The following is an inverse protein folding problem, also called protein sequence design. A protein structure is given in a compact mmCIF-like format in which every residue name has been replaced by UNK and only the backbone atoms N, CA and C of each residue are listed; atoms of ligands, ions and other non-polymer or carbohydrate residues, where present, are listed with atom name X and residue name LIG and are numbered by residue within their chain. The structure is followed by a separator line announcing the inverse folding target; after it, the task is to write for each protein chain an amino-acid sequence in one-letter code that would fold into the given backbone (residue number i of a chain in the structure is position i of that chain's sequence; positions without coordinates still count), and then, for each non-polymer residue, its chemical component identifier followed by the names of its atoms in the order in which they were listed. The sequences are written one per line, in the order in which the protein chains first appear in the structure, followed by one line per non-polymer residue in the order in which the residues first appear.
data_IF_987312870952
#
_entry.id   IF_987312870952
#
_cell.length_a   1.000
_cell.length_b   1.000
_cell.length_c   1.000
_cell.angle_alpha   90.00
_cell.angle_beta   90.00
_cell.angle_gamma   90.00
#
_symmetry.space_group_name_H-M   'P 1'
#
loop_
_entity.id
_entity.type
_entity.pdbx_description
1 polymer ?
#
# COMPACT_ATOMS: atom_id res chain seq x y z
N UNK A 1 -8.25 -11.58 18.77
CA UNK A 1 -8.70 -13.46 19.05
C UNK A 1 -7.64 -14.02 18.06
N UNK A 2 -7.44 -14.01 16.61
CA UNK A 2 -6.86 -14.72 15.81
C UNK A 2 -5.18 -15.07 15.93
N UNK A 3 -4.78 -13.84 16.88
CA UNK A 3 -3.06 -14.08 17.51
C UNK A 3 -2.80 -15.10 18.42
N UNK A 4 -3.60 -15.24 19.55
CA UNK A 4 -3.85 -16.04 20.97
C UNK A 4 -4.32 -17.74 20.20
N UNK A 5 -5.58 -17.29 19.10
CA UNK A 5 -5.60 -18.63 18.52
C UNK A 5 -4.28 -19.54 17.98
N UNK A 6 -3.63 -18.56 17.30
CA UNK A 6 -2.43 -19.30 16.61
C UNK A 6 -1.83 -19.82 17.52
N UNK A 7 -1.37 -18.91 18.44
CA UNK A 7 -0.41 -19.28 19.87
C UNK A 7 -1.02 -20.55 20.40
N UNK A 8 -2.11 -20.91 20.38
CA UNK A 8 -3.18 -21.97 21.53
C UNK A 8 -3.11 -23.30 20.54
N UNK A 9 -2.78 -23.05 19.27
CA UNK A 9 -2.83 -24.30 18.42
C UNK A 9 -1.37 -24.62 18.19
N UNK A 10 -0.76 -23.59 18.09
CA UNK A 10 0.95 -24.13 18.38
C UNK A 10 1.61 -25.00 19.79
N UNK A 11 0.79 -24.63 20.84
CA UNK A 11 0.83 -25.02 22.39
C UNK A 11 -0.21 -26.41 22.41
N UNK A 12 -0.82 -26.37 21.91
CA UNK A 12 -2.28 -28.02 22.40
C UNK A 12 -2.20 -28.26 21.03
N UNK A 13 -1.39 -28.29 19.62
CA UNK A 13 -1.09 -29.05 18.64
C UNK A 13 -1.85 -28.22 17.26
N UNK A 14 -1.40 -28.41 16.54
CA UNK A 14 -1.52 -27.92 15.01
C UNK A 14 -2.86 -28.37 14.66
N UNK A 15 -3.17 -30.07 14.77
CA UNK A 15 -4.51 -30.36 14.35
C UNK A 15 -5.79 -30.19 15.25
N UNK A 16 -5.68 -29.64 16.15
CA UNK A 16 -6.81 -29.42 17.01
C UNK A 16 -7.24 -27.66 16.75
N UNK A 17 -9.03 -28.06 16.47
CA UNK A 17 -9.80 -26.54 15.77
C UNK A 17 -9.92 -25.97 17.62
N UNK A 18 -9.15 -24.55 17.89
CA UNK A 18 -8.90 -24.23 18.91
C UNK A 18 -9.72 -22.62 18.70
N UNK A 19 -11.00 -22.44 19.53
CA UNK A 19 -11.64 -21.48 19.58
C UNK A 19 -11.41 -20.66 20.65
N UNK A 20 -10.83 -19.33 20.45
CA UNK A 20 -10.77 -18.05 21.37
C UNK A 20 -11.86 -17.45 21.84
N UNK A 21 -11.92 -17.43 23.22
CA UNK A 21 -12.93 -15.79 23.35
C UNK A 21 -12.63 -15.21 24.50
N UNK A 22 -12.45 -13.87 23.87
CA UNK A 22 -12.05 -13.11 25.01
C UNK A 22 -13.11 -11.92 25.30
N UNK A 23 -13.25 -11.65 26.70
CA UNK A 23 -14.34 -11.02 27.25
C UNK A 23 -13.99 -9.61 27.33
N UNK A 24 -14.84 -9.04 26.92
CA UNK A 24 -14.22 -7.45 26.71
C UNK A 24 -14.25 -6.67 28.31
N UNK A 25 -15.40 -7.23 29.31
CA UNK A 25 -15.49 -6.46 30.11
C UNK A 25 -14.64 -6.46 31.22
N UNK A 26 -13.84 -7.67 31.56
CA UNK A 26 -12.73 -8.25 32.62
C UNK A 26 -11.09 -8.63 31.92
N UNK A 27 -11.79 -8.86 30.15
CA UNK A 27 -10.18 -8.93 29.55
C UNK A 27 -10.07 -10.63 30.30
N UNK A 28 -10.92 -11.42 30.57
CA UNK A 28 -10.72 -12.54 30.66
C UNK A 28 -10.60 -13.64 29.46
N UNK A 29 -9.81 -14.72 28.94
CA UNK A 29 -9.47 -15.18 27.67
C UNK A 29 -10.01 -17.05 28.25
N UNK A 30 -10.87 -16.85 27.34
CA UNK A 30 -11.56 -18.80 27.51
C UNK A 30 -11.01 -19.59 25.92
N UNK A 31 -10.01 -20.38 26.25
CA UNK A 31 -9.86 -21.02 25.02
C UNK A 31 -10.24 -22.83 25.31
N UNK A 32 -11.31 -23.02 23.82
CA UNK A 32 -11.90 -24.19 24.13
C UNK A 32 -11.65 -24.48 22.82
N UNK A 33 -11.49 -25.71 22.66
CA UNK A 33 -11.34 -27.24 21.54
C UNK A 33 -12.73 -27.25 21.07
N UNK A 34 -13.08 -27.33 20.12
CA UNK A 34 -14.36 -27.69 19.30
C UNK A 34 -14.15 -29.32 18.74
N UNK A 35 -14.71 -29.95 19.21
CA UNK A 35 -14.59 -31.27 18.44
C UNK A 35 -16.43 -31.79 18.20
N UNK A 36 -16.57 -32.55 17.33
CA UNK A 36 -17.50 -32.95 16.72
C UNK A 36 -17.96 -34.81 17.40
N UNK A 37 -19.20 -34.79 17.60
CA UNK A 37 -19.71 -36.00 18.52
C UNK A 37 -20.40 -36.58 17.47
N UNK A 38 -19.40 -37.98 17.51
CA UNK A 38 -19.15 -39.34 16.90
C UNK A 38 -19.73 -40.49 17.32
N UNK A 39 -20.44 -41.58 16.81
CA UNK A 39 -20.48 -42.88 17.13
C UNK A 39 -19.06 -43.53 17.73
N UNK A 40 -18.12 -43.22 16.37
CA UNK A 40 -16.79 -44.26 16.24
C UNK A 40 -15.86 -42.96 16.06
N UNK A 41 -14.78 -42.87 16.44
CA UNK A 41 -14.10 -41.83 16.77
C UNK A 41 -12.71 -42.18 15.94
N UNK A 42 -12.85 -41.54 14.84
CA UNK A 42 -11.62 -41.83 13.82
C UNK A 42 -10.30 -41.07 14.04
N UNK A 43 -10.94 -39.55 14.40
CA UNK A 43 -9.71 -38.89 15.24
C UNK A 43 -9.99 -37.99 16.14
N UNK A 44 -8.83 -38.32 16.82
CA UNK A 44 -9.11 -37.92 18.08
C UNK A 44 -9.11 -36.57 19.22
N UNK A 45 -8.30 -35.66 17.74
CA UNK A 45 -8.07 -34.29 17.84
C UNK A 45 -8.99 -33.65 17.70
N UNK A 46 -10.16 -33.98 16.72
CA UNK A 46 -11.58 -32.89 16.13
C UNK A 46 -12.89 -33.58 16.73
N UNK A 47 -13.05 -35.31 17.17
CA UNK A 47 -14.12 -36.24 17.36
C UNK A 47 -14.40 -36.29 18.94
N UNK A 48 -15.45 -36.80 19.12
CA UNK A 48 -15.53 -37.23 20.48
C UNK A 48 -16.90 -38.24 20.62
N UNK A 49 -16.26 -39.22 21.28
CA UNK A 49 -17.81 -40.28 21.34
C UNK A 49 -18.60 -39.74 22.49
N UNK A 50 -19.87 -39.97 21.84
CA UNK A 50 -21.10 -39.61 22.50
C UNK A 50 -21.24 -39.84 24.22
N UNK A 51 -20.61 -41.13 24.32
CA UNK A 51 -20.59 -41.08 25.55
C UNK A 51 -19.56 -40.34 26.57
N UNK A 52 -18.70 -39.77 25.82
CA UNK A 52 -17.64 -38.55 26.66
C UNK A 52 -18.15 -37.33 26.32
N UNK A 53 -18.54 -36.98 25.40
CA UNK A 53 -19.82 -35.80 24.47
C UNK A 53 -21.22 -35.68 26.27
N UNK A 54 -21.42 -36.78 26.22
CA UNK A 54 -22.45 -36.48 27.64
C UNK A 54 -22.48 -36.16 28.49
N UNK A 55 -20.72 -36.54 29.31
CA UNK A 55 -20.13 -35.97 30.38
C UNK A 55 -20.02 -34.31 30.46
N UNK A 56 -19.67 -34.13 29.54
CA UNK A 56 -19.56 -32.40 28.80
C UNK A 56 -20.88 -31.72 29.04
N UNK A 57 -21.78 -32.08 28.04
CA UNK A 57 -23.34 -31.54 28.13
C UNK A 57 -24.07 -33.11 27.83
N UNK A 58 -24.81 -32.98 29.08
CA UNK A 58 -25.47 -34.32 29.10
C UNK A 58 -27.16 -33.79 27.80
N UNK A 59 -27.19 -33.32 27.34
CA UNK A 59 -28.07 -33.47 26.03
C UNK A 59 -27.60 -33.51 24.35
N UNK A 60 -26.03 -33.82 24.87
CA UNK A 60 -25.12 -33.83 23.15
C UNK A 60 -25.58 -34.68 22.27
N UNK A 61 -26.27 -34.59 21.36
CA UNK A 61 -26.41 -35.51 20.36
C UNK A 61 -25.67 -35.86 18.95
N UNK A 62 -25.50 -37.51 18.44
CA UNK A 62 -24.58 -37.28 17.44
C UNK A 62 -24.62 -35.98 16.31
N UNK A 63 -23.22 -35.49 15.86
CA UNK A 63 -23.70 -34.69 14.83
C UNK A 63 -23.44 -33.51 15.70
N UNK A 64 -23.62 -33.06 16.78
CA UNK A 64 -23.10 -31.95 18.05
C UNK A 64 -21.74 -31.48 17.67
N UNK A 65 -21.88 -30.20 17.55
CA UNK A 65 -20.44 -29.41 17.72
C UNK A 65 -20.49 -29.02 19.11
N UNK A 66 -19.31 -29.54 19.99
CA UNK A 66 -19.17 -29.44 21.25
C UNK A 66 -18.13 -28.41 21.69
N UNK A 67 -18.03 -27.58 22.93
CA UNK A 67 -16.62 -26.61 23.12
C UNK A 67 -16.09 -27.70 24.39
N UNK A 68 -15.09 -28.45 23.82
CA UNK A 68 -14.29 -28.66 25.66
C UNK A 68 -13.34 -28.02 26.06
N UNK A 69 -13.41 -27.27 27.35
CA UNK A 69 -12.95 -25.97 27.91
C UNK A 69 -11.36 -26.80 28.09
N UNK A 70 -10.83 -25.99 27.21
CA UNK A 70 -9.00 -25.92 27.51
C UNK A 70 -8.43 -25.60 29.17
N UNK A 71 -7.37 -26.59 29.33
CA UNK A 71 -7.01 -25.21 30.71
C UNK A 71 -6.79 -24.61 30.26
N UNK A 72 -6.23 -23.31 31.40
CA UNK A 72 -5.56 -22.16 30.66
C UNK A 72 -4.05 -22.42 30.37
N UNK A 73 -3.68 -21.64 29.44
CA UNK A 73 -2.20 -21.86 29.01
C UNK A 73 -1.60 -20.84 29.57
N UNK A 74 -0.15 -21.12 30.42
CA UNK A 74 0.99 -19.72 31.02
C UNK A 74 1.26 -19.56 29.63
N UNK A 75 0.90 -18.30 29.09
CA UNK A 75 1.46 -17.45 27.82
C UNK A 75 3.09 -17.52 28.36
N UNK A 76 3.51 -18.33 27.98
CA UNK A 76 5.38 -18.48 28.19
C UNK A 76 5.76 -16.95 27.25
N UNK A 77 7.33 -17.07 27.35
CA UNK A 77 7.74 -15.89 26.14
C UNK A 77 7.43 -16.06 24.90
N UNK A 78 7.73 -17.48 24.37
CA UNK A 78 7.18 -17.71 23.07
C UNK A 78 5.82 -17.10 22.82
N UNK A 79 4.61 -17.77 23.35
CA UNK A 79 3.53 -17.56 22.59
C UNK A 79 3.20 -15.92 23.24
N UNK A 80 3.69 -15.08 23.97
CA UNK A 80 3.47 -13.69 24.21
C UNK A 80 4.43 -12.69 22.96
N UNK A 81 5.61 -13.29 22.27
CA UNK A 81 6.25 -12.93 20.91
C UNK A 81 5.23 -13.57 19.96
N UNK A 82 4.65 -14.48 19.48
CA UNK A 82 4.03 -15.17 18.70
C UNK A 82 3.08 -14.05 18.69
N UNK A 83 2.64 -14.10 20.08
CA UNK A 83 1.04 -13.13 19.85
C UNK A 83 1.43 -11.37 19.18
N UNK A 84 2.69 -11.14 19.84
CA UNK A 84 3.41 -9.95 19.29
C UNK A 84 3.47 -9.74 17.84
N UNK A 85 4.27 -10.74 17.06
CA UNK A 85 4.18 -10.74 15.67
C UNK A 85 2.73 -10.75 15.02
N UNK A 86 2.12 -11.37 15.21
CA UNK A 86 0.76 -11.48 14.54
C UNK A 86 -0.17 -10.15 14.60
N UNK A 87 0.07 -9.69 15.58
CA UNK A 87 -0.43 -8.29 16.16
C UNK A 87 0.01 -7.24 15.27
N UNK A 88 1.25 -7.00 14.79
CA UNK A 88 2.18 -6.16 13.98
C UNK A 88 1.86 -6.22 12.81
N UNK A 89 1.68 -7.88 12.32
CA UNK A 89 1.45 -7.99 10.77
C UNK A 89 0.41 -7.34 10.90
N UNK A 90 -0.45 -7.85 10.97
CA UNK A 90 -1.70 -7.49 11.13
C UNK A 90 -2.69 -5.96 11.27
N UNK A 91 -1.86 -5.03 12.02
CA UNK A 91 -1.49 -3.60 11.94
C UNK A 91 -0.96 -3.02 10.48
N UNK A 92 0.22 -3.73 11.01
CA UNK A 92 0.66 -3.68 9.05
C UNK A 92 0.15 -3.49 7.75
N UNK A 93 -0.63 -4.93 7.85
CA UNK A 93 -1.63 -5.05 7.04
C UNK A 93 -2.75 -4.15 6.58
N UNK A 94 -3.19 -3.74 7.46
CA UNK A 94 -4.44 -2.82 7.70
C UNK A 94 -4.03 -1.70 7.83
N UNK A 95 -3.08 -1.05 7.80
CA UNK A 95 -2.07 0.62 7.27
C UNK A 95 -1.89 0.68 5.93
N UNK A 96 -1.01 -0.64 5.28
CA UNK A 96 -1.10 -1.07 4.02
C UNK A 96 -2.66 -1.24 3.01
N UNK A 97 -3.49 -1.82 3.18
CA UNK A 97 -4.57 -1.58 3.20
C UNK A 97 -5.62 -0.23 2.86
N UNK A 98 -5.22 0.86 4.09
CA UNK A 98 -5.85 2.18 4.27
C UNK A 98 -4.85 3.10 3.61
N UNK A 99 -3.52 3.13 3.09
CA UNK A 99 -2.86 3.46 2.32
C UNK A 99 -3.22 2.99 0.56
N UNK A 100 -3.29 1.92 0.16
CA UNK A 100 -3.87 1.80 -1.32
C UNK A 100 -5.18 2.03 -1.66
N UNK A 101 -6.13 1.98 -0.52
CA UNK A 101 -7.50 3.05 -0.94
C UNK A 101 -7.25 4.04 -0.85
N UNK A 102 -6.65 5.07 -0.43
CA UNK A 102 -6.22 6.42 -0.31
C UNK A 102 -5.62 7.23 -1.80
N UNK A 103 -4.87 6.18 -2.26
CA UNK A 103 -3.95 6.55 -3.25
C UNK A 103 -4.05 5.48 -5.20
N UNK A 104 -5.00 4.48 -4.72
CA UNK A 104 -5.73 4.05 -6.02
C UNK A 104 -6.63 4.88 -6.66
N UNK A 105 -7.11 5.91 -5.79
CA UNK A 105 -8.25 6.78 -7.48
C UNK A 105 -7.20 7.96 -7.63
N UNK A 106 -5.99 8.28 -7.10
CA UNK A 106 -5.37 9.04 -7.25
C UNK A 106 -3.73 8.78 -8.68
N UNK A 107 -4.27 7.85 -8.91
CA UNK A 107 -3.34 7.30 -10.47
C UNK A 107 -3.91 8.24 -11.15
N UNK A 108 -2.82 8.93 -12.25
CA UNK A 108 -2.47 10.13 -12.57
C UNK A 108 -2.50 11.48 -12.07
N UNK A 109 -2.20 11.51 -11.06
CA UNK A 109 -1.91 12.80 -10.32
C UNK A 109 -0.25 13.15 -10.37
N UNK A 110 0.30 14.35 -9.90
CA UNK A 110 1.14 14.69 -9.69
C UNK A 110 1.01 14.81 -8.51
N UNK A 111 2.26 14.34 -7.27
CA UNK A 111 2.16 14.10 -6.01
C UNK A 111 3.94 14.53 -5.82
N UNK A 112 3.95 15.47 -4.64
CA UNK A 112 5.13 16.07 -3.78
C UNK A 112 5.58 14.74 -2.93
N UNK A 113 6.75 14.30 -3.22
CA UNK A 113 7.31 13.76 -1.80
C UNK A 113 8.66 14.20 -1.16
N UNK A 114 9.13 13.58 -0.76
CA UNK A 114 10.67 13.84 0.04
C UNK A 114 11.55 12.31 -0.09
N UNK A 115 12.80 12.88 -0.71
CA UNK A 115 13.45 11.57 -0.81
C UNK A 115 13.96 11.09 0.40
N UNK A 116 13.74 10.05 0.97
CA UNK A 116 13.60 9.14 2.03
C UNK A 116 14.85 8.56 1.90
N UNK A 117 15.69 7.43 1.20
CA UNK A 117 16.50 6.68 0.50
C UNK A 117 16.57 6.34 -1.20
N UNK A 118 17.80 6.02 -1.37
CA UNK A 118 18.20 5.48 -2.55
C UNK A 118 18.34 3.93 -2.38
N UNK A 119 17.90 3.11 -3.03
CA UNK A 119 17.93 1.58 -2.75
C UNK A 119 18.18 1.06 -4.47
N UNK A 120 19.74 0.57 -4.80
CA UNK A 120 19.78 -0.40 -6.40
C UNK A 120 19.16 0.66 -7.27
N UNK A 121 19.46 1.82 -7.38
CA UNK A 121 19.14 3.15 -8.20
C UNK A 121 17.39 3.48 -8.31
N UNK A 122 16.80 2.38 -7.25
CA UNK A 122 15.46 3.31 -6.88
C UNK A 122 14.77 3.90 -5.84
N UNK A 123 14.75 5.22 -6.29
CA UNK A 123 14.25 6.32 -5.26
C UNK A 123 12.92 5.87 -4.66
N UNK A 124 13.38 6.02 -3.05
CA UNK A 124 11.83 5.48 -2.15
C UNK A 124 11.26 7.28 -1.59
N UNK A 125 10.63 7.44 -2.16
CA UNK A 125 10.24 9.06 -1.58
C UNK A 125 8.79 8.77 -0.66
N UNK A 126 9.06 9.55 0.46
CA UNK A 126 8.16 10.18 1.38
C UNK A 126 6.89 11.22 1.24
N UNK A 127 5.86 10.36 1.05
CA UNK A 127 4.24 11.08 0.95
C UNK A 127 3.79 11.60 1.94
N UNK A 128 4.66 11.46 2.83
CA UNK A 128 3.59 11.60 4.24
C UNK A 128 2.49 11.29 4.74
N UNK A 129 1.89 10.40 4.30
CA UNK A 129 1.15 9.16 4.43
C UNK A 129 1.28 7.61 3.99
N UNK A 130 2.31 7.62 2.87
CA UNK A 130 2.12 6.57 2.90
C UNK A 130 4.05 6.81 2.02
N UNK A 131 4.63 5.59 1.21
CA UNK A 131 6.32 5.48 0.81
C UNK A 131 5.55 5.19 -0.48
N UNK A 132 6.28 6.18 -1.27
CA UNK A 132 6.23 6.00 -3.25
C UNK A 132 7.42 5.49 -3.53
N UNK A 133 7.92 4.87 -4.74
CA UNK A 133 8.72 4.07 -5.45
C UNK A 133 9.05 5.13 -6.54
N UNK A 134 10.28 5.26 -6.82
CA UNK A 134 10.73 5.96 -8.15
C UNK A 134 11.16 4.78 -8.59
N UNK A 135 10.92 3.86 -9.85
CA UNK A 135 12.13 2.68 -10.34
C UNK A 135 13.31 3.42 -11.27
N UNK A 136 14.19 2.72 -11.23
CA UNK A 136 15.87 3.30 -11.63
C UNK A 136 15.18 3.67 -13.50
N UNK A 137 14.36 3.11 -13.78
CA UNK A 137 13.81 3.43 -15.18
C UNK A 137 12.78 4.41 -15.90
N UNK A 138 12.55 4.59 -14.46
CA UNK A 138 11.78 5.61 -14.19
C UNK A 138 12.12 7.03 -13.31
N UNK A 139 13.43 7.21 -13.19
CA UNK A 139 14.07 8.90 -13.14
C UNK A 139 14.51 9.39 -14.57
N UNK A 140 14.77 10.60 -14.57
CA UNK A 140 15.17 11.39 -15.12
C UNK A 140 17.34 11.04 -15.58
N UNK A 141 17.26 10.77 -16.64
CA UNK A 141 18.65 10.36 -17.03
C UNK A 141 19.61 11.70 -16.17
N UNK A 142 20.56 11.56 -15.27
CA UNK A 142 21.80 11.94 -15.09
C UNK A 142 20.80 13.74 -13.67
N UNK A 143 19.74 12.54 -13.56
CA UNK A 143 19.17 13.59 -11.92
C UNK A 143 20.02 12.84 -10.92
N UNK A 144 20.46 13.53 -9.99
CA UNK A 144 20.79 12.97 -9.01
C UNK A 144 20.33 13.76 -7.64
N UNK A 145 19.03 12.50 -7.27
CA UNK A 145 18.41 12.71 -6.23
C UNK A 145 19.18 12.45 -4.85
N UNK A 146 18.82 13.36 -3.86
CA UNK A 146 19.84 12.95 -2.75
C UNK A 146 18.73 12.64 -1.31
N UNK A 147 19.16 12.16 -0.71
CA UNK A 147 18.59 12.16 0.44
C UNK A 147 17.46 13.79 0.97
N UNK A 148 16.70 14.05 1.78
CA UNK A 148 16.13 15.47 1.73
C UNK A 148 15.28 16.35 0.42
N UNK A 149 15.81 15.54 -0.72
CA UNK A 149 15.81 16.37 -1.83
C UNK A 149 13.77 16.43 -1.93
N UNK A 150 13.24 17.50 -2.50
CA UNK A 150 11.83 17.81 -2.58
C UNK A 150 11.54 17.54 -3.71
N UNK A 151 10.57 16.06 -4.48
CA UNK A 151 10.66 15.51 -5.74
C UNK A 151 8.77 15.45 -5.68
N UNK A 152 8.91 16.03 -7.33
CA UNK A 152 7.53 15.99 -7.74
C UNK A 152 7.16 14.75 -8.51
N UNK A 153 7.02 13.68 -8.63
CA UNK A 153 6.86 12.74 -9.42
C UNK A 153 5.00 12.56 -9.75
N UNK A 154 4.90 11.43 -11.00
CA UNK A 154 3.53 11.40 -11.57
C UNK A 154 3.38 9.65 -10.90
N UNK A 155 1.57 9.85 -10.49
CA UNK A 155 1.58 8.56 -9.75
C UNK A 155 1.10 7.63 -11.08
N UNK A 156 1.87 7.29 -11.65
CA UNK A 156 1.33 5.67 -12.73
C UNK A 156 0.68 3.90 -12.62
N UNK A 157 0.70 4.11 -11.15
CA UNK A 157 0.16 2.62 -10.98
C UNK A 157 -0.10 2.51 -9.47
N UNK A 158 -1.01 2.28 -8.52
CA UNK A 158 -0.78 1.71 -7.31
C UNK A 158 -1.45 0.27 -7.42
N UNK A 159 -0.93 -0.60 -6.67
CA UNK A 159 -0.76 -2.06 -6.57
C UNK A 159 -1.19 -2.31 -5.21
N UNK A 160 -2.30 -3.45 -4.98
CA UNK A 160 -1.99 -4.23 -3.42
C UNK A 160 -0.86 -5.08 -3.42
N UNK A 161 0.08 -4.69 -3.03
CA UNK A 161 0.91 -5.69 -2.33
C UNK A 161 1.21 -6.10 -1.37
N UNK A 162 1.55 -7.27 -0.70
CA UNK A 162 1.67 -7.67 0.44
C UNK A 162 2.98 -7.58 0.94
N UNK A 163 4.09 -7.25 0.17
CA UNK A 163 5.84 -6.52 0.28
C UNK A 163 6.01 -5.47 -0.38
N UNK A 164 7.00 -4.83 0.70
CA UNK A 164 7.48 -3.58 -0.53
C UNK A 164 6.14 -2.66 -0.94
N UNK A 165 6.98 -1.08 -1.94
CA UNK A 165 5.99 -0.31 -1.82
C UNK A 165 4.75 -0.70 -2.53
N UNK A 166 3.48 0.15 -2.32
CA UNK A 166 2.49 -0.09 -3.31
C UNK A 166 2.16 1.10 -4.69
N UNK A 167 2.77 2.16 -4.00
CA UNK A 167 2.85 3.16 -5.20
C UNK A 167 4.04 3.73 -5.82
N UNK A 168 3.67 3.80 -7.04
CA UNK A 168 4.79 3.47 -8.08
C UNK A 168 4.52 5.11 -8.83
N UNK A 169 5.70 5.90 -9.16
CA UNK A 169 5.93 6.73 -9.28
C UNK A 169 6.97 6.86 -10.51
N UNK A 170 6.87 7.72 -11.23
CA UNK A 170 7.57 8.30 -12.60
C UNK A 170 7.89 9.63 -12.73
N UNK A 171 8.94 10.29 -13.35
CA UNK A 171 9.41 10.76 -13.39
C UNK A 171 10.10 11.40 -15.18
N UNK A 172 9.92 10.40 -15.57
CA UNK A 172 10.48 10.07 -17.30
C UNK A 172 9.06 10.14 -17.92
N UNK A 173 7.66 9.30 -17.72
CA UNK A 173 6.56 9.04 -17.85
C UNK A 173 5.92 10.52 -18.67
N UNK A 174 5.47 10.32 -20.03
CA UNK A 174 4.93 11.32 -20.65
C UNK A 174 3.82 11.88 -20.39
N UNK A 175 2.89 11.55 -19.43
CA UNK A 175 2.06 12.22 -18.46
C UNK A 175 2.67 12.82 -17.79
N UNK A 176 3.53 12.86 -17.24
CA UNK A 176 3.94 13.83 -16.27
C UNK A 176 4.11 15.24 -16.47
N UNK A 177 4.71 15.37 -18.05
CA UNK A 177 4.52 17.01 -18.28
C UNK A 177 3.42 17.25 -18.70
N UNK A 178 2.37 16.52 -19.52
CA UNK A 178 1.48 16.79 -19.68
C UNK A 178 0.38 17.61 -17.80
N UNK A 179 0.20 16.80 -16.75
CA UNK A 179 -0.17 17.26 -15.79
C UNK A 179 0.45 18.32 -14.94
N UNK A 180 2.16 18.59 -15.47
CA UNK A 180 2.84 19.73 -15.24
C UNK A 180 2.15 21.05 -15.88
N UNK A 181 1.98 20.39 -16.90
CA UNK A 181 0.87 21.99 -18.15
C UNK A 181 -0.25 21.82 -17.99
N UNK A 182 -0.68 20.98 -17.14
CA UNK A 182 -2.87 21.43 -16.66
C UNK A 182 -2.58 21.97 -15.68
N UNK A 183 -1.43 22.40 -14.73
CA UNK A 183 -1.12 22.87 -13.44
C UNK A 183 -0.86 24.36 -13.49
N UNK A 184 -0.42 24.15 -14.29
CA UNK A 184 0.80 25.74 -14.92
C UNK A 184 -0.35 26.42 -15.71
N UNK A 185 -0.68 25.81 -16.40
CA UNK A 185 -1.71 26.88 -18.15
C UNK A 185 -3.08 26.71 -17.23
N UNK A 186 -3.74 27.74 -16.88
CA UNK A 186 -5.33 27.91 -16.25
C UNK A 186 -5.85 27.00 -18.10
N UNK A 187 -5.91 27.87 -18.80
CA UNK A 187 -6.47 27.49 -20.36
C UNK A 187 -7.01 26.34 -20.49
N UNK A 188 -5.76 25.51 -19.98
CA UNK A 188 -5.69 23.81 -20.25
C UNK A 188 -6.62 23.36 -18.38
N UNK A 189 -6.08 23.52 -17.74
CA UNK A 189 -6.89 23.22 -16.88
C UNK A 189 -8.77 23.63 -17.05
N UNK A 190 -8.91 24.70 -17.29
CA UNK A 190 -10.79 24.87 -17.61
C UNK A 190 -11.02 24.12 -18.99
N UNK A 191 -10.41 23.66 -19.50
CA UNK A 191 -10.54 22.78 -20.61
C UNK A 191 -10.34 23.58 -22.24
N UNK A 192 -10.07 24.70 -22.19
CA UNK A 192 -10.25 25.46 -23.44
C UNK A 192 -9.14 24.86 -24.37
N UNK A 193 -8.01 24.57 -23.57
CA UNK A 193 -6.82 23.87 -24.76
C UNK A 193 -6.87 22.57 -24.38
N UNK A 194 -6.99 21.76 -25.23
CA UNK A 194 -6.56 20.61 -25.54
C UNK A 194 -4.94 20.08 -25.49
N UNK A 195 -4.16 19.02 -24.58
CA UNK A 195 -3.22 18.23 -24.89
C UNK A 195 -3.62 17.23 -25.87
N UNK A 196 -3.59 16.90 -26.59
CA UNK A 196 -3.83 16.22 -27.85
C UNK A 196 -2.34 14.44 -27.53
N UNK A 197 -1.44 14.94 -27.96
CA UNK A 197 -0.23 14.02 -27.41
C UNK A 197 1.46 14.50 -26.89
N UNK A 198 1.46 13.82 -26.21
CA UNK A 198 3.09 14.27 -25.94
C UNK A 198 3.91 13.10 -25.86
N UNK A 199 5.44 13.76 -27.15
CA UNK A 199 6.51 13.09 -26.96
C UNK A 199 7.51 13.20 -26.03
N UNK A 200 8.03 12.50 -25.63
CA UNK A 200 9.08 13.09 -24.22
C UNK A 200 10.57 12.06 -24.96
N UNK A 201 11.49 13.06 -24.40
CA UNK A 201 13.20 12.15 -24.37
C UNK A 201 13.74 12.97 -22.93
N UNK A 202 13.40 11.90 -21.55
CA UNK A 202 13.09 12.45 -20.34
C UNK A 202 14.49 13.25 -20.06
N UNK A 203 15.08 14.16 -19.60
CA UNK A 203 15.76 15.07 -19.21
C UNK A 203 16.22 15.77 -20.75
N UNK A 204 16.03 15.76 -21.71
CA UNK A 204 16.34 16.34 -22.79
C UNK A 204 15.05 17.33 -23.54
N UNK A 205 14.57 16.68 -24.45
CA UNK A 205 13.00 17.96 -24.50
C UNK A 205 11.83 16.51 -24.46
N UNK A 206 11.27 17.78 -24.93
CA UNK A 206 9.33 17.44 -25.03
C UNK A 206 8.82 18.06 -26.50
N UNK A 207 7.53 17.28 -27.27
CA UNK A 207 6.96 17.62 -28.13
C UNK A 207 5.93 17.31 -27.27
N UNK A 208 4.76 18.47 -27.42
CA UNK A 208 3.41 19.00 -26.52
C UNK A 208 2.72 18.89 -28.26
N UNK A 209 1.35 18.42 -28.10
CA UNK A 209 0.69 18.77 -29.17
C UNK A 209 -1.08 19.37 -28.52
N UNK A 210 -1.08 20.60 -28.94
CA UNK A 210 -1.78 21.42 -28.19
C UNK A 210 -2.73 21.66 -29.42
N UNK A 211 -4.26 21.74 -29.06
CA UNK A 211 -5.69 22.02 -29.91
C UNK A 211 -6.34 22.85 -28.75
N UNK A 212 -7.14 23.84 -30.05
CA UNK A 212 -8.55 24.76 -29.35
C UNK A 212 -9.19 24.94 -29.73
N UNK A 213 -10.79 24.69 -30.02
CA UNK A 213 -11.95 24.82 -30.45
C UNK A 213 -11.79 26.76 -30.77
N UNK A 214 -11.75 27.32 -29.96
CA UNK A 214 -11.56 28.62 -29.78
C UNK A 214 -10.81 29.42 -30.84
N UNK A 215 -11.07 29.88 -31.61
CA UNK A 215 -10.55 30.74 -32.65
C UNK A 215 -9.53 32.16 -32.55
N UNK A 216 -10.29 32.27 -30.91
CA UNK A 216 -9.66 33.70 -30.97
C UNK A 216 -8.14 33.61 -29.89
N UNK A 217 -8.04 31.89 -29.19
CA UNK A 217 -6.72 31.72 -28.73
C UNK A 217 -5.92 31.10 -29.30
N UNK A 218 -4.52 31.79 -28.97
CA UNK A 218 -3.59 30.99 -29.19
C UNK A 218 -3.23 29.77 -28.20
N UNK A 219 -3.14 27.98 -28.65
CA UNK A 219 -2.98 28.00 -27.62
C UNK A 219 -1.21 27.16 -27.31
N UNK A 220 -0.70 27.90 -27.98
CA UNK A 220 1.17 27.44 -28.20
C UNK A 220 1.48 29.00 -27.39
N UNK A 221 1.18 30.06 -27.76
CA UNK A 221 1.46 30.99 -26.79
C UNK A 221 0.89 31.07 -25.54
N UNK A 222 -0.33 30.71 -24.91
CA UNK A 222 -1.03 30.31 -23.93
C UNK A 222 -0.21 29.39 -23.09
N UNK A 223 0.45 28.14 -23.98
CA UNK A 223 1.24 26.87 -23.23
C UNK A 223 2.88 28.04 -22.42
N UNK A 224 3.50 28.55 -23.54
CA UNK A 224 4.56 28.96 -23.39
C UNK A 224 4.79 29.95 -22.35
N UNK A 225 3.78 31.46 -22.13
CA UNK A 225 3.21 32.08 -21.36
C UNK A 225 4.17 33.63 -21.99
N UNK A 226 4.34 34.75 -20.55
CA UNK A 226 5.29 35.76 -20.99
C UNK A 226 6.53 35.20 -20.60
N UNK A 227 7.08 35.53 -21.90
CA UNK A 227 8.98 35.11 -21.90
C UNK A 227 8.94 33.89 -21.07
N UNK A 228 8.28 32.88 -21.81
CA UNK A 228 8.50 31.31 -21.80
C UNK A 228 8.46 31.20 -20.32
N UNK A 229 7.96 31.92 -19.23
CA UNK A 229 7.54 31.59 -17.89
C UNK A 229 6.74 30.18 -17.78
N UNK A 230 5.87 29.85 -18.20
CA UNK A 230 5.03 28.76 -17.90
C UNK A 230 5.50 27.51 -18.53
N UNK A 231 6.26 27.64 -19.36
CA UNK A 231 7.27 26.85 -19.82
C UNK A 231 8.57 26.66 -18.88
N UNK A 232 8.86 27.54 -19.01
CA UNK A 232 10.10 27.29 -17.74
C UNK A 232 9.85 26.62 -16.67
N UNK A 233 8.95 27.26 -16.17
CA UNK A 233 8.39 26.29 -14.52
C UNK A 233 8.04 24.83 -14.56
N UNK A 234 7.39 24.61 -16.12
CA UNK A 234 7.74 22.93 -16.39
C UNK A 234 8.67 22.22 -16.70
N UNK A 235 9.80 22.91 -17.00
CA UNK A 235 10.84 22.57 -17.49
C UNK A 235 12.11 22.32 -15.97
N UNK A 236 11.80 23.41 -14.70
CA UNK A 236 12.18 22.86 -13.53
C UNK A 236 12.23 21.53 -13.06
N UNK A 237 11.51 20.98 -13.39
CA UNK A 237 11.07 20.00 -12.67
C UNK A 237 11.05 18.17 -14.13
N UNK A 238 11.70 18.79 -15.41
CA UNK A 238 11.61 18.15 -16.42
C UNK A 238 12.79 17.84 -17.01
N UNK A 239 13.65 18.69 -16.51
CA UNK A 239 15.18 18.31 -17.20
C UNK A 239 15.91 19.17 -16.26
N UNK A 240 17.25 18.30 -15.87
CA UNK A 240 18.10 18.80 -14.60
C UNK A 240 18.73 20.05 -15.44
N UNK A 241 19.13 20.71 -14.66
CA UNK A 241 19.96 21.91 -15.21
C UNK A 241 21.55 21.89 -15.42
N UNK A 242 21.91 22.14 -15.94
CA UNK A 242 23.55 22.18 -16.29
C UNK A 242 23.76 22.62 -14.85
N UNK A 243 23.67 23.84 -14.07
CA UNK A 243 24.16 23.90 -13.42
C UNK A 243 24.47 23.29 -12.16
N UNK A 244 23.50 21.94 -11.80
CA UNK A 244 23.43 21.46 -10.69
C UNK A 244 24.75 20.28 -11.03
N UNK A 245 25.31 20.03 -11.46
CA UNK A 245 26.55 19.32 -11.97
C UNK A 245 27.68 19.66 -11.87
N UNK A 246 27.55 21.42 -11.05
CA UNK A 246 29.16 21.88 -10.86
C UNK A 246 29.00 22.01 -9.18
N UNK A 247 28.12 21.72 -8.07
CA UNK A 247 28.48 22.08 -7.05
C UNK A 247 28.48 20.54 -6.63
N UNK A 248 29.61 20.03 -6.76
CA UNK A 248 30.29 18.94 -6.09
C UNK A 248 31.47 19.05 -6.03
#
# INVERSE_FOLDING_TARGET
EEAISKAAKSNYGEENEVIVEINQENGDISISRKMLVVDEVKNKFLEINLKAAKKINGAAQIGDELLDPLPPMDFGRIAAQAAKQVINSKVREAERERQYNEYKDRVGEIVNGIVKRTEFGNVILDLGKAEGVIRKDQTIPRENLRNGDRVRAYIYEVRSETKGPQIFLSRSHPQFMAMLFTQEVPEIYDGIIQIKSVARDPGSRAKIAVFTEDSGIDPVGACVGMRGSRVQACLLYTSPSPRDDYES
#
